data_IF_300359849919
#
_entry.id   IF_300359849919
#
_cell.length_a   1.000
_cell.length_b   1.000
_cell.length_c   1.000
_cell.angle_alpha   90.00
_cell.angle_beta   90.00
_cell.angle_gamma   90.00
#
_symmetry.space_group_name_H-M   'P 1'
#
loop_
_entity.id
_entity.type
_entity.pdbx_description
1 polymer ?
#
# COMPACT_ATOMS: atom_id res chain seq x y z
N UNK A 1 -1.20 18.02 29.17
CA UNK A 1 -1.75 17.61 28.05
C UNK A 1 -2.50 16.41 28.15
N UNK A 2 -3.55 16.29 26.88
CA UNK A 2 -4.06 14.69 27.10
C UNK A 2 -3.06 13.84 25.93
N UNK A 3 -2.75 12.74 25.90
CA UNK A 3 -1.95 12.55 24.60
C UNK A 3 -2.75 11.84 23.50
N UNK A 4 -2.54 12.27 22.43
CA UNK A 4 -3.37 12.04 21.36
C UNK A 4 -3.16 10.17 21.12
N UNK A 5 -4.15 9.59 20.89
CA UNK A 5 -4.81 8.52 21.37
C UNK A 5 -4.83 7.44 19.47
N UNK A 6 -3.69 7.37 19.20
CA UNK A 6 -4.09 6.43 17.18
C UNK A 6 -4.38 5.17 17.10
N UNK A 7 -5.61 5.18 16.60
CA UNK A 7 -5.85 3.80 16.92
C UNK A 7 -6.38 3.16 15.37
N UNK A 8 -6.16 1.76 14.97
CA UNK A 8 -6.52 1.77 13.34
C UNK A 8 -7.42 1.01 13.73
N UNK A 9 -8.25 2.28 12.80
CA UNK A 9 -9.86 1.88 12.40
C UNK A 9 -10.38 0.55 11.34
N UNK A 10 -9.24 0.21 10.37
CA UNK A 10 -9.45 -0.80 9.66
C UNK A 10 -7.96 -0.34 8.80
N UNK A 11 -8.17 -1.64 7.55
CA UNK A 11 -6.61 -1.75 6.77
C UNK A 11 -6.52 -0.45 6.09
N UNK A 12 -7.46 0.89 5.68
CA UNK A 12 -7.47 1.64 5.12
C UNK A 12 -7.59 3.26 6.10
N UNK A 13 -7.91 3.06 6.68
CA UNK A 13 -8.07 4.54 7.88
C UNK A 13 -7.26 4.00 9.37
N UNK A 14 -6.83 5.12 10.01
CA UNK A 14 -6.49 5.57 11.27
C UNK A 14 -7.51 6.50 12.02
N UNK A 15 -7.98 6.23 13.34
CA UNK A 15 -8.97 7.44 13.95
C UNK A 15 -7.68 8.09 15.21
N UNK A 16 -8.04 9.60 15.03
CA UNK A 16 -6.80 10.26 15.99
C UNK A 16 -7.91 10.87 17.14
N UNK A 17 -7.75 10.26 18.55
CA UNK A 17 -8.52 11.35 19.62
C UNK A 17 -7.74 12.23 20.28
N UNK A 18 -8.09 12.74 20.16
CA UNK A 18 -7.03 14.46 20.30
C UNK A 18 -7.75 15.51 20.59
N UNK A 19 -7.59 16.51 21.11
CA UNK A 19 -7.84 18.00 21.61
C UNK A 19 -8.56 18.82 20.36
N UNK A 20 -9.19 19.44 20.62
CA UNK A 20 -9.67 20.02 18.79
C UNK A 20 -8.78 20.88 18.57
N UNK A 21 -7.68 21.62 19.33
CA UNK A 21 -6.79 21.99 18.76
C UNK A 21 -5.47 21.94 18.02
N UNK A 22 -5.67 20.56 18.54
CA UNK A 22 -4.35 19.84 17.31
C UNK A 22 -5.08 18.96 16.41
N UNK A 23 -6.89 19.15 16.78
CA UNK A 23 -7.37 18.33 14.96
C UNK A 23 -7.03 19.85 14.54
N UNK A 24 -7.03 20.77 14.51
CA UNK A 24 -7.38 21.47 13.88
C UNK A 24 -5.59 21.64 13.01
N UNK A 25 -4.46 22.02 13.49
CA UNK A 25 -3.48 21.87 13.22
C UNK A 25 -2.98 20.48 12.46
N UNK A 26 -3.30 19.18 12.55
CA UNK A 26 -3.51 18.20 11.56
C UNK A 26 -4.46 18.30 10.61
N UNK A 27 -5.48 19.07 10.76
CA UNK A 27 -6.43 19.37 9.49
C UNK A 27 -5.88 20.25 8.29
N UNK A 28 -4.58 21.04 8.99
CA UNK A 28 -4.13 22.45 8.03
C UNK A 28 -2.90 21.87 7.37
N UNK A 29 -2.04 20.85 8.20
CA UNK A 29 -0.81 19.86 7.99
C UNK A 29 -1.10 19.02 6.62
N UNK A 30 -2.32 18.54 6.81
CA UNK A 30 -2.40 17.05 5.96
C UNK A 30 -3.83 17.55 4.86
N UNK A 31 -4.15 18.75 4.69
CA UNK A 31 -4.33 19.79 3.57
C UNK A 31 -3.43 20.42 2.33
N UNK A 32 -3.77 19.97 1.08
CA UNK A 32 -2.91 20.06 0.24
C UNK A 32 -3.99 21.09 -0.57
N UNK A 33 -3.30 22.19 -1.64
CA UNK A 33 -4.20 22.95 -2.32
C UNK A 33 -3.89 22.04 -4.07
N UNK A 34 -4.46 21.60 -4.68
CA UNK A 34 -4.55 21.51 -5.67
C UNK A 34 -3.86 22.17 -7.11
N UNK A 35 -2.62 21.77 -8.17
CA UNK A 35 -2.13 23.00 -8.23
C UNK A 35 -2.95 22.87 -9.90
N UNK A 36 -3.43 24.11 -10.14
CA UNK A 36 -3.89 24.63 -10.96
C UNK A 36 -5.68 23.90 -11.19
N UNK A 37 -5.75 23.61 -9.69
CA UNK A 37 -7.88 23.57 -9.32
C UNK A 37 -8.23 24.55 -9.80
N UNK A 38 -8.05 26.03 -10.40
CA UNK A 38 -9.03 27.16 -10.68
C UNK A 38 -9.13 26.73 -11.83
N UNK A 39 -8.12 25.85 -12.89
CA UNK A 39 -9.32 25.58 -14.34
C UNK A 39 -9.84 24.61 -14.41
N UNK A 40 -10.24 23.93 -13.00
CA UNK A 40 -10.80 22.77 -13.07
C UNK A 40 -12.33 22.72 -13.01
N UNK A 41 -13.12 21.84 -13.75
CA UNK A 41 -15.00 22.04 -13.78
C UNK A 41 -15.03 22.08 -12.27
N UNK A 42 -15.23 21.49 -11.77
CA UNK A 42 -15.59 21.56 -10.03
C UNK A 42 -15.20 22.27 -9.14
N UNK A 43 -14.13 23.21 -9.42
CA UNK A 43 -13.63 24.30 -8.76
C UNK A 43 -14.42 25.33 -9.40
N UNK A 44 -14.80 25.34 -10.96
CA UNK A 44 -15.59 26.79 -11.73
C UNK A 44 -16.76 26.86 -10.87
N UNK A 45 -17.11 25.26 -11.08
CA UNK A 45 -18.93 25.33 -10.43
C UNK A 45 -19.12 25.22 -8.72
N UNK A 46 -17.99 25.79 -8.36
CA UNK A 46 -17.95 25.76 -7.07
C UNK A 46 -18.44 24.41 -5.89
N UNK A 47 -18.44 23.25 -6.17
CA UNK A 47 -18.24 22.17 -5.92
C UNK A 47 -17.21 21.21 -5.56
N UNK A 48 -16.30 22.00 -5.56
CA UNK A 48 -14.91 21.87 -4.33
C UNK A 48 -14.17 22.80 -4.33
N UNK A 49 -13.61 23.24 -3.65
CA UNK A 49 -12.68 24.15 -3.02
C UNK A 49 -10.98 24.18 -3.32
N UNK A 50 -10.75 23.01 -4.58
CA UNK A 50 -10.06 23.46 -4.66
C UNK A 50 -8.20 22.36 -4.21
N UNK A 51 -9.21 21.84 -2.67
CA UNK A 51 -7.86 21.48 -1.66
C UNK A 51 -8.08 19.61 -1.43
N UNK A 52 -7.43 18.80 -0.92
CA UNK A 52 -7.14 17.90 -0.54
C UNK A 52 -7.08 17.71 0.29
N UNK A 53 -8.15 17.41 1.46
CA UNK A 53 -8.05 17.01 2.82
C UNK A 53 -8.17 15.59 3.16
N UNK A 54 -6.61 15.46 3.90
CA UNK A 54 -6.44 13.71 4.01
C UNK A 54 -6.74 13.42 5.66
N UNK A 55 -7.23 14.22 6.10
CA UNK A 55 -7.87 14.07 8.00
C UNK A 55 -8.96 14.60 7.97
N UNK A 56 -9.49 14.22 8.67
CA UNK A 56 -11.44 14.82 8.92
C UNK A 56 -11.06 15.07 9.94
N UNK A 57 -11.38 16.31 10.67
CA UNK A 57 -11.40 17.06 12.07
C UNK A 57 -12.95 16.23 12.37
N UNK A 58 -13.78 15.99 11.76
CA UNK A 58 -14.91 15.79 12.33
C UNK A 58 -14.95 14.36 12.80
N UNK A 59 -14.44 13.46 12.07
CA UNK A 59 -14.58 12.15 12.36
C UNK A 59 -13.48 11.55 13.17
N UNK A 60 -11.88 12.28 12.89
CA UNK A 60 -10.89 11.95 13.45
C UNK A 60 -9.94 11.43 12.83
N UNK A 61 -10.40 10.93 11.31
CA UNK A 61 -9.87 10.05 10.42
C UNK A 61 -8.60 10.58 9.45
N UNK A 62 -7.78 9.68 9.26
CA UNK A 62 -6.72 9.67 8.55
C UNK A 62 -6.25 8.81 7.63
N UNK A 63 -5.88 8.55 6.47
CA UNK A 63 -5.11 7.09 6.08
C UNK A 63 -3.94 6.60 6.30
N UNK A 64 -4.06 5.67 7.00
CA UNK A 64 -3.29 4.51 7.73
C UNK A 64 -1.85 4.46 7.47
N UNK A 65 -1.79 4.83 5.94
CA UNK A 65 -0.48 5.10 5.33
C UNK A 65 0.46 6.44 5.63
N UNK A 66 -0.10 7.57 6.06
CA UNK A 66 0.23 8.43 6.32
C UNK A 66 1.01 8.34 8.16
N UNK A 67 0.55 7.18 8.76
CA UNK A 67 0.86 6.98 10.06
C UNK A 67 2.18 7.73 10.78
N UNK A 68 3.51 7.87 9.44
CA UNK A 68 4.72 8.31 9.75
C UNK A 68 4.54 9.81 9.94
N UNK A 69 4.50 10.19 9.20
CA UNK A 69 3.78 11.54 9.20
C UNK A 69 3.43 12.39 9.87
N UNK A 70 1.97 11.39 10.19
CA UNK A 70 1.56 12.16 11.33
C UNK A 70 2.55 11.52 12.89
N UNK A 71 3.30 11.05 13.02
CA UNK A 71 3.98 10.64 14.08
C UNK A 71 5.15 11.59 14.28
N UNK A 72 5.20 12.01 12.95
CA UNK A 72 6.64 12.93 12.42
C UNK A 72 5.93 14.33 13.39
N UNK A 73 5.11 15.15 12.43
CA UNK A 73 4.20 16.07 13.32
C UNK A 73 4.13 16.13 14.35
N UNK A 74 3.43 15.09 15.48
CA UNK A 74 3.03 15.10 16.55
C UNK A 74 4.36 15.30 17.56
N UNK A 75 5.75 14.87 17.18
CA UNK A 75 6.70 14.77 17.61
C UNK A 75 7.60 16.30 17.68
N UNK A 76 7.51 16.85 16.69
CA UNK A 76 7.70 18.35 16.23
C UNK A 76 7.19 19.30 16.66
N UNK A 77 5.68 18.97 17.00
CA UNK A 77 4.93 20.04 17.80
C UNK A 77 4.62 19.63 19.29
N UNK A 78 5.75 18.63 19.91
CA UNK A 78 5.93 18.25 21.20
C UNK A 78 4.33 17.77 22.00
N UNK A 79 3.43 17.14 21.06
CA UNK A 79 1.90 16.57 20.99
C UNK A 79 2.67 14.68 21.77
N UNK A 80 2.45 14.34 22.71
CA UNK A 80 2.46 13.25 23.27
C UNK A 80 1.13 12.23 22.52
N UNK A 81 2.05 10.86 22.10
CA UNK A 81 0.81 9.99 21.68
C UNK A 81 0.97 8.90 21.85
N UNK A 82 0.14 8.02 21.78
CA UNK A 82 -0.26 6.40 22.26
C UNK A 82 -0.89 5.23 21.12
N UNK A 83 -0.07 4.41 20.81
CA UNK A 83 -0.93 3.68 19.91
C UNK A 83 -1.85 2.78 20.93
N UNK A 84 -3.06 2.78 20.72
CA UNK A 84 -4.05 1.94 21.07
C UNK A 84 -4.56 0.52 19.73
N UNK A 85 -4.26 -0.78 20.10
CA UNK A 85 -4.56 -2.00 19.85
C UNK A 85 -6.57 -1.81 19.51
N UNK A 86 -6.37 -2.24 18.08
CA UNK A 86 -7.65 -2.51 17.98
C UNK A 86 -7.28 -4.15 17.90
N UNK A 87 -8.61 -4.80 18.72
CA UNK A 87 -8.81 -5.97 18.44
C UNK A 87 -9.36 -7.25 17.38
N UNK A 88 -9.57 -5.95 16.48
CA UNK A 88 -9.55 -7.00 14.89
C UNK A 88 -8.65 -6.55 13.91
N UNK A 89 -7.82 -5.34 14.40
CA UNK A 89 -6.81 -4.72 13.30
C UNK A 89 -5.78 -4.46 13.82
N UNK A 90 -5.30 -4.96 14.96
CA UNK A 90 -4.48 -4.48 15.57
C UNK A 90 -3.76 -3.25 15.87
N UNK A 91 -2.49 -3.13 16.10
CA UNK A 91 -1.79 -1.91 16.43
C UNK A 91 -1.86 -0.63 15.08
N UNK A 92 -1.54 0.29 14.98
CA UNK A 92 -1.34 1.12 13.99
C UNK A 92 -0.26 0.61 13.42
N UNK A 93 1.08 0.60 14.01
CA UNK A 93 2.39 -0.09 13.10
C UNK A 93 2.19 -1.20 13.42
N UNK A 94 2.68 -1.52 12.71
CA UNK A 94 2.87 -2.91 11.75
C UNK A 94 4.23 -2.94 11.18
N UNK A 95 5.43 -3.60 12.08
CA UNK A 95 6.42 -4.24 11.23
C UNK A 95 6.78 -5.65 12.08
N UNK A 96 7.20 -6.66 10.85
CA UNK A 96 7.49 -7.94 11.11
C UNK A 96 8.61 -7.85 11.17
N UNK A 97 8.95 -7.99 12.80
CA UNK A 97 9.73 -8.29 13.30
C UNK A 97 11.10 -9.68 13.01
N UNK A 98 10.15 -10.50 12.54
CA UNK A 98 10.88 -11.92 11.78
C UNK A 98 11.34 -11.94 10.45
N UNK A 99 11.24 -10.86 9.93
CA UNK A 99 11.58 -10.48 8.64
C UNK A 99 13.50 -9.51 9.05
N UNK A 100 13.89 -9.89 8.60
CA UNK A 100 15.65 -9.79 8.95
C UNK A 100 16.39 -9.75 7.61
N UNK A 101 17.14 -9.25 7.28
CA UNK A 101 18.26 -9.48 6.40
C UNK A 101 18.83 -10.32 5.84
N UNK A 102 19.14 -11.40 6.77
CA UNK A 102 19.33 -12.79 6.64
C UNK A 102 18.23 -13.67 6.47
N UNK A 103 17.19 -13.97 6.66
CA UNK A 103 15.74 -14.05 6.37
C UNK A 103 15.35 -14.02 5.12
N UNK A 104 15.81 -12.62 4.39
CA UNK A 104 15.13 -11.97 3.14
C UNK A 104 16.08 -12.73 1.68
N UNK A 105 17.31 -12.65 2.36
CA UNK A 105 18.87 -13.12 1.89
C UNK A 105 18.49 -14.94 1.32
N UNK A 106 18.03 -15.54 2.49
CA UNK A 106 17.66 -16.98 2.78
C UNK A 106 16.50 -17.61 1.45
N UNK A 107 15.77 -16.82 1.67
CA UNK A 107 14.24 -16.58 0.81
C UNK A 107 14.43 -16.26 -0.62
N UNK A 108 15.31 -15.84 -0.62
CA UNK A 108 15.55 -15.13 -2.00
C UNK A 108 16.25 -16.04 -2.89
N UNK A 109 17.41 -16.33 -2.40
CA UNK A 109 18.31 -17.43 -2.89
C UNK A 109 17.56 -18.63 -2.36
N UNK A 110 16.60 -18.73 -2.32
CA UNK A 110 15.46 -20.47 -2.37
C UNK A 110 14.92 -19.59 -3.47
N UNK A 111 14.47 -19.02 -4.29
CA UNK A 111 13.58 -18.81 -4.91
C UNK A 111 14.53 -19.02 -6.57
N UNK A 112 15.66 -19.49 -7.27
CA UNK A 112 16.80 -20.03 -7.71
C UNK A 112 16.15 -18.99 -8.99
N UNK A 113 16.36 -17.53 -8.85
CA UNK A 113 15.96 -17.26 -9.89
C UNK A 113 16.75 -16.85 -10.90
N UNK A 114 16.65 -17.27 -12.10
CA UNK A 114 17.26 -16.88 -13.58
C UNK A 114 18.53 -15.49 -14.00
N UNK A 115 17.87 -14.64 -12.45
CA UNK A 115 19.25 -13.40 -13.02
C UNK A 115 19.02 -13.45 -11.40
N UNK A 116 20.71 -12.78 -10.74
CA UNK A 116 20.78 -11.88 -10.00
C UNK A 116 20.64 -11.09 -9.44
N UNK A 117 19.90 -10.87 -7.95
CA UNK A 117 18.83 -10.26 -7.49
C UNK A 117 20.26 -8.86 -7.18
N UNK A 118 20.07 -7.64 -7.35
CA UNK A 118 20.88 -6.39 -7.05
C UNK A 118 20.40 -6.00 -5.91
N UNK A 119 21.09 -5.16 -5.17
CA UNK A 119 21.38 -4.99 -4.05
C UNK A 119 19.74 -3.92 -3.71
N UNK A 120 19.72 -2.74 -4.50
CA UNK A 120 18.32 -2.20 -4.48
C UNK A 120 17.34 -3.05 -4.68
N UNK A 121 17.28 -4.05 -5.38
CA UNK A 121 15.68 -4.98 -5.63
C UNK A 121 15.82 -5.34 -4.01
N UNK A 122 17.18 -6.21 -3.65
CA UNK A 122 17.14 -7.02 -2.44
C UNK A 122 16.49 -5.74 -1.11
N UNK A 123 16.85 -4.78 -1.18
CA UNK A 123 16.29 -3.96 -0.40
C UNK A 123 14.61 -3.43 -0.17
N UNK A 124 14.28 -3.43 -1.39
CA UNK A 124 13.27 -3.20 -1.77
C UNK A 124 12.23 -4.32 -1.26
N UNK A 125 12.14 -5.52 -1.69
CA UNK A 125 12.19 -7.01 -1.37
C UNK A 125 11.84 -6.72 0.30
N UNK A 126 13.05 -6.41 0.78
CA UNK A 126 13.34 -6.62 2.16
C UNK A 126 12.01 -5.47 3.26
N UNK A 127 11.98 -4.10 2.85
CA UNK A 127 11.28 -3.17 2.95
C UNK A 127 10.06 -3.41 2.78
N UNK A 128 9.55 -4.47 1.71
CA UNK A 128 7.94 -4.55 1.53
C UNK A 128 7.63 -6.45 2.12
N UNK A 129 8.51 -6.65 2.60
CA UNK A 129 8.50 -8.28 3.64
C UNK A 129 8.26 -7.24 5.33
N UNK A 130 9.06 -6.61 5.64
CA UNK A 130 9.07 -6.15 6.64
C UNK A 130 8.13 -5.29 7.01
N UNK A 131 7.65 -4.43 6.52
CA UNK A 131 6.44 -3.25 6.58
C UNK A 131 5.39 -3.21 5.79
N UNK A 132 4.18 -3.78 6.56
CA UNK A 132 3.13 -3.80 5.54
C UNK A 132 2.66 -2.66 4.39
N UNK A 133 2.96 -1.23 4.95
CA UNK A 133 2.96 0.13 4.06
C UNK A 133 3.83 0.18 3.42
N UNK A 134 4.21 0.25 1.76
CA UNK A 134 5.24 0.73 1.44
C UNK A 134 5.44 1.34 0.32
N UNK A 135 5.71 2.88 -0.12
CA UNK A 135 6.16 3.39 -1.41
C UNK A 135 7.78 2.99 -2.02
N UNK A 136 7.55 2.56 -3.18
CA UNK A 136 9.25 1.64 -3.66
C UNK A 136 8.99 2.73 -4.96
N UNK A 137 9.55 4.00 -4.96
CA UNK A 137 9.92 4.46 -5.90
C UNK A 137 11.53 3.70 -7.27
N UNK A 138 11.00 3.54 -8.37
CA UNK A 138 11.79 2.44 -8.72
C UNK A 138 11.55 2.93 -10.63
N UNK A 139 12.60 3.09 -11.15
CA UNK A 139 12.78 3.52 -12.39
C UNK A 139 12.22 2.50 -13.77
N UNK A 140 11.71 2.95 -14.60
CA UNK A 140 11.84 1.98 -15.60
C UNK A 140 12.79 0.74 -16.04
N UNK A 141 12.56 -0.40 -16.02
CA UNK A 141 13.47 -1.53 -16.65
C UNK A 141 14.32 -2.26 -14.92
N UNK A 142 13.89 -0.99 -13.87
CA UNK A 142 14.68 -1.73 -12.84
C UNK A 142 14.37 -3.24 -12.30
N UNK A 143 13.80 -3.92 -12.84
CA UNK A 143 13.30 -5.50 -12.25
C UNK A 143 11.89 -4.88 -11.39
N UNK A 144 11.16 -4.32 -11.31
CA UNK A 144 9.95 -4.21 -10.86
C UNK A 144 9.22 -5.80 -10.61
N UNK A 145 8.85 -6.54 -12.16
CA UNK A 145 8.22 -7.39 -12.16
C UNK A 145 9.00 -8.59 -11.20
N UNK A 146 10.47 -8.49 -11.01
CA UNK A 146 10.91 -9.35 -10.14
C UNK A 146 11.08 -9.39 -8.74
N UNK A 147 10.71 -8.34 -8.20
CA UNK A 147 10.21 -7.61 -6.74
C UNK A 147 9.06 -8.20 -6.95
N UNK A 148 8.31 -8.02 -7.25
CA UNK A 148 6.76 -8.34 -7.43
C UNK A 148 6.61 -9.51 -7.30
N UNK A 149 6.86 -10.36 -8.24
CA UNK A 149 7.26 -11.86 -8.38
C UNK A 149 7.98 -12.43 -6.40
N UNK A 150 8.80 -12.10 -6.15
CA UNK A 150 9.12 -12.21 -4.85
C UNK A 150 8.64 -11.96 -3.55
N UNK A 151 7.68 -10.83 -3.98
CA UNK A 151 6.82 -10.65 -2.86
C UNK A 151 6.02 -11.52 -2.91
N UNK A 152 4.89 -11.88 -4.36
CA UNK A 152 4.16 -12.70 -4.52
C UNK A 152 4.23 -14.38 -3.69
N UNK A 153 5.53 -14.76 -3.98
CA UNK A 153 5.85 -16.19 -3.33
C UNK A 153 6.18 -16.21 -2.15
N UNK A 154 6.97 -15.21 -1.73
CA UNK A 154 6.75 -15.02 -0.09
C UNK A 154 5.30 -14.68 0.88
N UNK A 155 4.57 -13.96 0.16
CA UNK A 155 2.70 -14.40 0.77
C UNK A 155 2.53 -15.47 0.55
N UNK A 156 2.43 -16.28 -0.69
CA UNK A 156 1.76 -17.57 -0.72
C UNK A 156 2.37 -18.67 0.09
N UNK A 157 3.60 -18.40 0.31
CA UNK A 157 4.02 -19.20 1.69
C UNK A 157 3.30 -19.22 3.06
N UNK A 158 2.62 -17.92 3.10
CA UNK A 158 2.14 -17.39 4.25
C UNK A 158 0.07 -18.05 4.19
N UNK A 159 0.15 -18.04 2.79
CA UNK A 159 -0.95 -18.76 2.56
C UNK A 159 -2.03 -17.35 2.56
N UNK A 160 -1.08 -16.73 2.17
CA UNK A 160 -1.92 -15.18 1.16
C UNK A 160 -2.26 -14.99 -0.17
N UNK A 161 -3.64 -14.56 -0.41
CA UNK A 161 -3.58 -14.17 -1.80
C UNK A 161 -3.09 -13.18 -1.89
N UNK A 162 -2.95 -12.47 -3.06
CA UNK A 162 -1.88 -11.27 -3.93
C UNK A 162 -2.85 -10.05 -4.85
N UNK A 163 -3.35 -9.47 -5.00
CA UNK A 163 -3.48 -8.84 -6.00
C UNK A 163 -2.72 -7.33 -6.85
N UNK A 164 -2.49 -7.98 -7.96
CA UNK A 164 -1.49 -7.18 -8.37
C UNK A 164 -2.22 -6.20 -9.54
N UNK A 165 -2.32 -4.88 -9.40
CA UNK A 165 -3.30 -3.79 -9.91
C UNK A 165 -2.60 -3.16 -10.94
N UNK A 166 -2.29 -3.66 -12.20
CA UNK A 166 -1.52 -2.52 -13.01
C UNK A 166 -2.17 -1.31 -14.20
N UNK A 167 -1.51 -0.32 -14.81
CA UNK A 167 -2.41 0.85 -15.19
C UNK A 167 -2.91 0.03 -16.75
N UNK A 168 -2.62 -1.42 -17.66
CA UNK A 168 -2.81 -1.13 -19.04
C UNK A 168 -2.88 -3.01 -18.85
N UNK A 169 -4.10 -3.70 -19.43
CA UNK A 169 -3.79 -5.31 -20.35
C UNK A 169 -2.36 -5.40 -20.75
N UNK A 170 -1.91 -4.70 -21.70
CA UNK A 170 -0.57 -4.96 -21.66
C UNK A 170 1.00 -5.19 -20.65
N UNK A 171 0.30 -4.68 -19.71
CA UNK A 171 1.19 -4.75 -18.21
C UNK A 171 0.44 -5.99 -17.63
N UNK A 172 -0.46 -6.62 -18.08
CA UNK A 172 -0.99 -7.43 -17.05
C UNK A 172 -0.75 -8.94 -17.89
N UNK A 173 -0.09 -8.70 -19.45
CA UNK A 173 0.83 -9.90 -19.98
C UNK A 173 1.84 -9.93 -19.87
N UNK A 174 2.23 -8.50 -19.46
CA UNK A 174 3.83 -8.76 -19.55
C UNK A 174 4.26 -9.35 -18.30
N UNK A 175 3.27 -8.88 -17.02
CA UNK A 175 3.99 -9.66 -15.67
C UNK A 175 3.64 -11.23 -15.58
N UNK A 176 2.41 -11.61 -16.37
CA UNK A 176 2.21 -12.93 -16.24
C UNK A 176 3.78 -13.64 -17.33
N UNK A 177 3.69 -13.07 -18.03
CA UNK A 177 4.91 -13.73 -19.06
C UNK A 177 6.20 -13.50 -18.06
N UNK A 178 6.65 -12.29 -17.16
CA UNK A 178 7.62 -12.30 -16.47
C UNK A 178 7.88 -13.38 -15.48
N UNK A 179 7.00 -13.62 -14.87
CA UNK A 179 6.57 -15.04 -13.86
C UNK A 179 6.63 -15.98 -14.40
N UNK A 180 6.43 -16.76 -15.92
CA UNK A 180 6.28 -17.46 -16.07
C UNK A 180 7.87 -17.69 -16.36
N UNK A 181 8.72 -16.55 -17.09
CA UNK A 181 10.21 -16.62 -17.59
C UNK A 181 11.33 -16.88 -15.73
N UNK A 182 10.55 -16.21 -14.70
CA UNK A 182 11.10 -16.70 -13.65
C UNK A 182 11.14 -18.30 -13.16
N UNK A 183 10.37 -18.81 -13.83
CA UNK A 183 10.57 -20.45 -13.78
C UNK A 183 9.13 -20.89 -12.97
N UNK A 184 7.93 -19.68 -12.56
CA UNK A 184 6.51 -20.23 -11.79
C UNK A 184 6.28 -20.72 -12.53
N UNK A 185 4.94 -21.95 -12.22
CA UNK A 185 4.21 -22.15 -12.41
C UNK A 185 2.83 -21.45 -13.02
N UNK A 186 3.13 -20.31 -13.68
CA UNK A 186 2.56 -18.73 -13.74
C UNK A 186 0.57 -19.65 -14.16
N UNK A 187 0.08 -20.17 -14.72
CA UNK A 187 -0.95 -21.08 -15.43
C UNK A 187 -1.75 -21.27 -14.11
N UNK A 188 -0.49 -22.29 -12.66
CA UNK A 188 -0.95 -22.37 -11.78
C UNK A 188 -1.65 -22.03 -10.96
N UNK A 189 -0.87 -20.64 -10.68
CA UNK A 189 -0.83 -19.85 -9.46
C UNK A 189 -1.73 -18.33 -9.88
N UNK A 190 -1.04 -18.49 -11.22
CA UNK A 190 -1.48 -16.19 -11.29
C UNK A 190 -2.95 -16.42 -12.13
N UNK A 191 -3.88 -15.43 -12.35
CA UNK A 191 -5.32 -15.33 -12.79
C UNK A 191 -5.33 -14.29 -13.40
N UNK A 192 -5.55 -14.06 -14.80
CA UNK A 192 -5.62 -12.57 -15.72
C UNK A 192 -7.14 -12.10 -15.25
N UNK A 193 -7.30 -11.06 -14.68
CA UNK A 193 -8.52 -9.89 -14.75
C UNK A 193 -8.56 -9.13 -15.55
N UNK A 194 -9.02 -8.78 -17.09
CA UNK A 194 -9.58 -8.49 -17.91
C UNK A 194 -10.58 -8.44 -19.29
N UNK A 195 -10.55 -7.45 -20.34
CA UNK A 195 -11.53 -8.23 -21.42
C UNK A 195 -12.81 -9.12 -20.94
N UNK A 196 -13.75 -8.75 -20.20
CA UNK A 196 -14.72 -9.24 -19.34
C UNK A 196 -14.20 -10.83 -18.72
N UNK A 197 -13.27 -10.93 -18.48
CA UNK A 197 -12.57 -12.59 -17.43
C UNK A 197 -13.42 -12.15 -16.08
N UNK A 198 -13.98 -13.84 -15.73
CA UNK A 198 -13.92 -13.31 -14.50
C UNK A 198 -13.35 -13.01 -13.40
N UNK A 199 -13.50 -12.12 -12.45
CA UNK A 199 -12.73 -11.32 -11.29
C UNK A 199 -12.74 -12.42 -10.28
N UNK A 200 -13.61 -13.47 -9.86
CA UNK A 200 -13.07 -14.66 -9.22
C UNK A 200 -12.09 -15.58 -9.34
N UNK A 201 -11.45 -16.12 -8.75
CA UNK A 201 -10.42 -17.33 -8.88
C UNK A 201 -10.14 -17.71 -7.43
N UNK A 202 -9.88 -18.96 -7.66
CA UNK A 202 -9.23 -19.63 -6.57
C UNK A 202 -7.36 -19.44 -6.95
N UNK A 203 -7.02 -19.02 -7.36
CA UNK A 203 -5.85 -19.11 -7.37
C UNK A 203 -4.66 -17.82 -6.79
N UNK A 204 -3.94 -17.73 -6.16
CA UNK A 204 -2.82 -17.04 -5.36
C UNK A 204 -2.54 -15.68 -5.31
N UNK A 205 -2.30 -15.22 -6.81
CA UNK A 205 -2.71 -14.39 -7.38
C UNK A 205 -3.38 -13.62 -8.61
N UNK A 206 -4.03 -12.73 -8.34
CA UNK A 206 -4.93 -11.98 -9.34
C UNK A 206 -3.57 -11.07 -9.91
N UNK A 207 -4.07 -10.72 -11.34
CA UNK A 207 -3.56 -9.87 -11.98
C UNK A 207 -4.33 -8.75 -12.78
N UNK A 208 -4.83 -7.94 -12.95
CA UNK A 208 -5.38 -7.09 -13.22
C UNK A 208 -5.50 -5.53 -13.40
N UNK A 209 -6.60 -4.95 -14.05
CA UNK A 209 -6.41 -3.59 -14.50
C UNK A 209 -7.01 -2.69 -13.20
N UNK A 210 -7.14 -1.54 -12.58
CA UNK A 210 -8.32 -1.08 -12.09
C UNK A 210 -9.33 -1.42 -12.94
N UNK A 211 -9.50 -0.71 -13.40
CA UNK A 211 -10.68 -0.83 -14.69
C UNK A 211 -11.95 -1.85 -14.26
N UNK A 212 -11.06 -2.80 -14.18
CA UNK A 212 -11.79 -4.24 -13.78
C UNK A 212 -12.38 -4.79 -13.22
N UNK A 213 -11.51 -3.85 -11.64
CA UNK A 213 -12.33 -3.99 -10.45
C UNK A 213 -12.88 -3.12 -9.88
N UNK A 214 -12.72 -1.86 -10.52
CA UNK A 214 -13.54 -0.69 -9.65
C UNK A 214 -15.01 -0.60 -9.67
N UNK A 215 -15.86 -1.32 -10.51
CA UNK A 215 -17.35 -1.32 -10.80
C UNK A 215 -17.48 -2.86 -10.11
N UNK A 216 -16.80 -3.44 -9.34
CA UNK A 216 -16.92 -4.79 -8.94
C UNK A 216 -17.62 -3.98 -7.35
N UNK A 217 -18.87 -4.99 -7.09
CA UNK A 217 -20.30 -4.33 -5.67
C UNK A 217 -18.95 -4.24 -4.50
N UNK A 218 -18.74 -3.64 -3.86
CA UNK A 218 -18.70 -3.66 -2.62
C UNK A 218 -19.23 -4.30 -1.60
N UNK A 219 -18.99 -5.20 -1.34
CA UNK A 219 -19.38 -6.34 0.12
C UNK A 219 -19.01 -5.65 1.53
#
# INVERSE_FOLDING_TARGET
MSDVLIKKKNEVYLTLDCPPHVQYELADEFTFEVPQAKFMSAYKKRYWDGKIKLFSPATGEIYAGLLPYVTTFLQEHGYPYKYINNDVYGLPEEVDDLVTPAAVGSFVKGLQLPHKVRDYQYQAIYEAMRYRRRLLLSPTASGKSLMIYALCRYFGKKDLKTLIVVPTTSLVEQMYKDFKDYGWGAHHHCHKVYGGASPFSDKDVIITTWQSIYKLPKK
#
